data_IF_222623471301
#
_entry.id   IF_222623471301
#
_cell.length_a   1.000
_cell.length_b   1.000
_cell.length_c   1.000
_cell.angle_alpha   90.00
_cell.angle_beta   90.00
_cell.angle_gamma   90.00
#
_symmetry.space_group_name_H-M   'P 1'
#
loop_
_entity.id
_entity.type
_entity.pdbx_description
1 polymer ?
#
# COMPACT_ATOMS: atom_id res chain seq x y z
N UNK A 1 -38.53 2.66 -33.53
CA UNK A 1 -37.48 1.22 -33.35
C UNK A 1 -36.20 1.93 -33.29
N UNK A 2 -36.19 3.07 -33.79
CA UNK A 2 -35.09 3.21 -33.98
C UNK A 2 -33.95 4.39 -32.94
N UNK A 3 -35.26 5.08 -32.32
CA UNK A 3 -34.66 5.70 -31.01
C UNK A 3 -34.12 4.50 -29.66
N UNK A 4 -35.19 3.19 -29.73
CA UNK A 4 -34.79 2.29 -28.76
C UNK A 4 -33.46 1.62 -28.91
N UNK A 5 -32.76 1.23 -30.57
CA UNK A 5 -31.80 0.92 -30.96
C UNK A 5 -30.55 1.91 -30.66
N UNK A 6 -30.73 3.27 -30.80
CA UNK A 6 -29.86 4.24 -30.12
C UNK A 6 -29.84 4.35 -28.28
N UNK A 7 -30.57 4.53 -28.29
CA UNK A 7 -30.70 4.36 -26.48
C UNK A 7 -29.77 3.10 -25.71
N UNK A 8 -30.02 1.93 -26.15
CA UNK A 8 -29.17 0.70 -26.15
C UNK A 8 -27.49 0.62 -25.98
N UNK A 9 -27.55 1.13 -27.69
CA UNK A 9 -26.52 1.64 -27.84
C UNK A 9 -24.95 2.42 -27.34
N UNK A 10 -25.74 3.72 -27.02
CA UNK A 10 -25.34 4.59 -25.57
C UNK A 10 -25.16 3.79 -24.25
N UNK A 11 -25.79 3.37 -24.17
CA UNK A 11 -26.06 2.96 -22.39
C UNK A 11 -24.94 1.56 -22.48
N UNK A 12 -24.66 0.90 -23.71
CA UNK A 12 -23.73 -0.25 -23.71
C UNK A 12 -22.28 0.85 -24.08
N UNK A 13 -22.35 1.45 -24.75
CA UNK A 13 -20.97 2.75 -24.90
C UNK A 13 -20.82 3.55 -23.24
N UNK A 14 -21.74 4.12 -22.82
CA UNK A 14 -21.33 4.10 -21.31
C UNK A 14 -20.52 3.25 -19.87
N UNK A 15 -21.31 1.92 -20.04
CA UNK A 15 -20.45 0.61 -19.51
C UNK A 15 -19.04 0.45 -19.82
N UNK A 16 -19.28 0.16 -21.16
CA UNK A 16 -17.49 0.38 -21.67
C UNK A 16 -16.57 0.69 -20.93
N UNK A 17 -17.01 2.29 -21.30
CA UNK A 17 -16.01 3.38 -20.91
C UNK A 17 -16.03 3.29 -19.30
N UNK A 18 -17.05 2.94 -18.64
CA UNK A 18 -16.90 3.18 -17.15
C UNK A 18 -16.24 1.78 -16.69
N UNK A 19 -16.00 0.87 -17.60
CA UNK A 19 -15.49 -0.23 -17.10
C UNK A 19 -13.36 -0.14 -17.47
N UNK A 20 -13.26 0.58 -18.89
CA UNK A 20 -11.84 0.59 -19.32
C UNK A 20 -11.47 2.02 -18.74
N UNK A 21 -11.98 2.84 -18.43
CA UNK A 21 -11.72 3.87 -17.29
C UNK A 21 -11.87 3.20 -15.69
N UNK A 22 -12.34 2.27 -15.12
CA UNK A 22 -11.95 1.46 -13.95
C UNK A 22 -10.68 0.27 -13.85
N UNK A 23 -10.55 0.03 -15.36
CA UNK A 23 -9.61 -0.56 -15.16
C UNK A 23 -8.02 -0.39 -15.46
N UNK A 24 -8.19 1.32 -16.40
CA UNK A 24 -7.08 1.54 -16.11
C UNK A 24 -6.74 2.53 -14.71
N UNK A 25 -7.66 2.81 -14.22
CA UNK A 25 -7.26 3.64 -12.80
C UNK A 25 -6.86 2.39 -12.01
N UNK A 26 -7.25 1.43 -12.03
CA UNK A 26 -6.64 0.29 -11.28
C UNK A 26 -5.15 -0.56 -11.54
N UNK A 27 -5.04 -0.39 -12.85
CA UNK A 27 -3.53 -0.40 -13.07
C UNK A 27 -2.45 0.67 -12.70
N UNK A 28 -3.35 1.75 -12.72
CA UNK A 28 -2.34 3.19 -11.90
C UNK A 28 -2.42 3.21 -10.42
N UNK A 29 -3.54 2.45 -9.89
CA UNK A 29 -3.21 2.32 -8.53
C UNK A 29 -2.32 1.19 -8.32
N UNK A 30 -2.10 -0.09 -8.76
CA UNK A 30 -1.60 -1.23 -9.06
C UNK A 30 -0.01 -0.85 -8.99
N UNK A 31 0.88 -0.01 -9.91
CA UNK A 31 1.56 0.74 -10.06
C UNK A 31 2.25 1.80 -8.91
N UNK A 32 1.55 2.34 -8.69
CA UNK A 32 2.23 3.30 -7.51
C UNK A 32 1.83 2.43 -5.95
N UNK A 33 1.18 1.45 -5.97
CA UNK A 33 1.38 0.77 -5.03
C UNK A 33 2.25 -0.46 -5.00
N UNK A 34 2.50 -1.08 -5.99
CA UNK A 34 4.04 -1.55 -5.88
C UNK A 34 5.07 -0.62 -5.80
N UNK A 35 5.43 0.31 -6.55
CA UNK A 35 6.68 1.75 -6.44
C UNK A 35 6.64 1.65 -4.79
N UNK A 36 5.57 2.09 -4.26
CA UNK A 36 5.21 2.75 -3.01
C UNK A 36 6.04 1.42 -1.53
N UNK A 37 5.45 0.03 -2.08
CA UNK A 37 6.16 -1.24 -1.87
C UNK A 37 7.49 -1.90 -1.36
N UNK A 38 7.93 -1.76 -2.84
CA UNK A 38 9.13 -1.71 -3.62
C UNK A 38 10.61 -0.55 -2.41
N UNK A 39 9.68 0.63 -2.19
CA UNK A 39 10.33 2.18 -1.53
C UNK A 39 10.63 1.63 0.36
N UNK A 40 9.74 1.00 0.38
CA UNK A 40 9.09 0.51 1.64
C UNK A 40 10.66 -0.56 2.11
N UNK A 41 10.48 -1.36 1.62
CA UNK A 41 11.26 -2.79 1.37
C UNK A 41 12.55 -2.13 1.32
N UNK A 42 12.66 -1.58 0.51
CA UNK A 42 14.29 -0.87 0.43
C UNK A 42 15.23 -0.09 1.73
N UNK A 43 14.23 0.79 2.08
CA UNK A 43 14.27 1.75 2.83
C UNK A 43 14.58 0.84 4.42
N UNK A 44 13.85 -0.29 4.60
CA UNK A 44 13.45 -1.24 5.70
C UNK A 44 14.90 -2.34 5.73
N UNK A 45 15.20 -2.41 4.39
CA UNK A 45 16.98 -3.91 4.26
C UNK A 45 17.87 -2.77 3.84
N UNK A 46 18.14 -2.05 3.03
CA UNK A 46 19.37 -1.19 2.38
C UNK A 46 19.98 -0.51 3.91
N UNK A 47 19.46 -0.05 5.09
CA UNK A 47 20.46 0.55 6.52
C UNK A 47 20.81 -0.86 7.27
N UNK A 48 20.11 -1.75 6.96
CA UNK A 48 20.62 -2.86 8.18
C UNK A 48 21.94 -3.63 7.22
N UNK A 49 22.35 -2.62 6.13
CA UNK A 49 23.56 -3.09 5.65
C UNK A 49 24.87 -2.05 5.81
N UNK A 50 24.46 -1.03 6.56
CA UNK A 50 24.81 0.16 6.56
C UNK A 50 25.01 0.30 8.02
N UNK A 51 26.40 -0.39 8.73
CA UNK A 51 26.40 -0.39 10.48
C UNK A 51 26.72 0.60 11.22
N UNK A 52 26.87 2.04 10.51
CA UNK A 52 27.73 3.13 11.06
C UNK A 52 26.43 4.06 12.00
N UNK A 53 25.28 3.97 11.97
CA UNK A 53 24.24 4.92 12.32
C UNK A 53 23.30 4.55 13.51
N UNK A 54 22.72 5.03 14.36
CA UNK A 54 21.45 4.42 14.94
C UNK A 54 20.29 4.39 14.07
N UNK A 55 20.51 5.00 13.26
CA UNK A 55 19.15 5.58 12.40
C UNK A 55 18.98 4.25 11.43
N UNK A 56 20.53 3.86 11.06
CA UNK A 56 20.00 2.80 10.50
C UNK A 56 19.74 1.54 10.57
N UNK A 57 19.75 1.18 12.45
CA UNK A 57 19.04 0.07 13.08
C UNK A 57 17.57 0.69 13.15
N UNK A 58 17.41 1.22 13.58
CA UNK A 58 15.59 2.06 13.98
C UNK A 58 14.45 2.31 13.03
N UNK A 59 15.07 2.24 12.02
CA UNK A 59 13.84 2.34 10.21
C UNK A 59 13.53 0.74 10.18
N UNK A 60 14.57 -0.27 9.99
CA UNK A 60 13.95 -1.92 10.01
C UNK A 60 13.51 -1.91 11.63
N UNK A 61 13.85 -1.70 12.73
CA UNK A 61 12.95 -1.86 13.85
C UNK A 61 11.92 -1.61 13.54
N UNK A 62 11.56 -0.80 13.72
CA UNK A 62 10.15 -0.30 13.79
C UNK A 62 9.51 -0.58 12.59
N UNK A 63 9.87 -0.80 11.72
CA UNK A 63 9.18 -1.51 10.48
C UNK A 63 8.74 -2.65 10.65
N UNK A 64 8.88 -3.22 11.69
CA UNK A 64 8.45 -4.85 12.28
C UNK A 64 7.75 -4.56 13.07
N UNK A 65 8.62 -4.43 14.30
CA UNK A 65 8.22 -4.46 15.83
C UNK A 65 6.96 -3.42 16.27
N UNK A 66 7.22 -1.88 15.88
CA UNK A 66 5.90 -1.29 16.06
C UNK A 66 4.66 -1.79 15.86
N UNK A 67 4.31 -2.06 14.35
CA UNK A 67 3.06 -3.13 13.73
C UNK A 67 2.34 -3.94 14.68
N UNK A 68 3.52 -4.86 15.00
CA UNK A 68 3.54 -6.09 16.24
C UNK A 68 2.82 -5.46 17.41
N UNK A 69 3.06 -4.50 17.95
CA UNK A 69 2.97 -4.26 19.78
C UNK A 69 1.95 -3.91 19.51
N UNK A 70 0.53 -3.64 18.34
CA UNK A 70 -0.83 -3.34 18.12
C UNK A 70 -1.70 -5.08 18.04
N UNK A 71 -1.24 -5.67 17.62
CA UNK A 71 -1.55 -7.16 17.81
C UNK A 71 -1.42 -7.37 18.88
N UNK A 72 0.03 -7.40 19.43
CA UNK A 72 0.07 -7.87 20.70
C UNK A 72 -1.21 -7.79 21.65
N UNK A 73 -1.25 -6.19 21.73
CA UNK A 73 -2.31 -5.37 22.79
C UNK A 73 -3.64 -5.79 22.76
N UNK A 74 -3.77 -6.68 20.93
CA UNK A 74 -5.18 -7.11 20.86
C UNK A 74 -5.36 -8.74 21.25
N UNK A 75 -3.94 -9.29 21.88
CA UNK A 75 -3.96 -11.04 22.22
C UNK A 75 -3.53 -11.62 21.34
N UNK A 76 -3.02 -10.88 20.09
CA UNK A 76 -2.56 -12.00 19.17
C UNK A 76 -0.78 -12.62 19.93
N UNK A 77 -1.09 -13.88 19.48
CA UNK A 77 0.20 -14.61 19.56
C UNK A 77 1.53 -14.35 18.37
N UNK A 78 1.54 -13.07 18.41
CA UNK A 78 2.80 -12.41 17.43
C UNK A 78 3.90 -12.70 17.86
N UNK A 79 4.50 -12.91 18.84
CA UNK A 79 5.30 -13.04 19.66
C UNK A 79 5.94 -14.66 19.75
N UNK A 80 6.82 -15.58 19.65
CA UNK A 80 7.16 -16.78 20.06
C UNK A 80 7.61 -16.60 21.60
N UNK A 81 8.39 -17.22 22.11
CA UNK A 81 9.04 -17.97 23.80
C UNK A 81 10.11 -17.49 23.46
N UNK A 82 10.44 -16.24 24.02
CA UNK A 82 12.09 -15.76 24.25
C UNK A 82 12.65 -17.04 25.34
N UNK A 83 13.71 -17.06 24.72
CA UNK A 83 14.84 -17.81 25.87
C UNK A 83 15.26 -16.85 26.55
N UNK A 84 16.55 -17.28 27.81
CA UNK A 84 17.58 -16.30 28.76
C UNK A 84 18.28 -16.08 27.79
N UNK A 85 18.74 -16.11 26.44
CA UNK A 85 19.73 -15.79 25.80
C UNK A 85 19.44 -14.70 24.28
N UNK A 86 18.18 -14.73 24.48
CA UNK A 86 17.62 -13.93 23.51
C UNK A 86 17.05 -12.76 23.43
N UNK A 87 17.85 -11.39 22.37
CA UNK A 87 17.72 -10.06 22.57
C UNK A 87 16.44 -9.95 22.38
N UNK A 88 15.58 -10.68 21.85
CA UNK A 88 14.57 -10.28 20.93
C UNK A 88 13.68 -11.67 21.25
N UNK A 89 12.38 -11.54 21.49
CA UNK A 89 11.30 -12.61 21.01
C UNK A 89 11.28 -12.99 19.59
N UNK A 90 11.68 -14.36 18.92
CA UNK A 90 11.10 -14.60 17.61
C UNK A 90 9.94 -14.33 17.22
N UNK A 91 9.62 -13.71 16.22
CA UNK A 91 8.24 -13.14 15.40
C UNK A 91 7.82 -14.81 14.88
N UNK A 92 6.79 -14.92 15.17
CA UNK A 92 5.33 -15.90 14.74
C UNK A 92 5.63 -16.17 13.09
N UNK A 93 4.84 -17.35 12.75
CA UNK A 93 4.63 -17.01 11.77
C UNK A 93 3.41 -16.17 11.37
N UNK A 94 2.41 -16.27 12.42
CA UNK A 94 1.47 -14.56 12.32
C UNK A 94 2.37 -14.01 12.43
N UNK A 95 2.78 -13.58 13.32
CA UNK A 95 3.13 -11.97 13.27
C UNK A 95 4.01 -11.58 11.88
N UNK A 96 4.58 -12.57 11.14
CA UNK A 96 5.05 -12.27 10.02
C UNK A 96 4.11 -12.10 8.76
N UNK A 97 3.19 -12.88 8.94
CA UNK A 97 1.90 -12.40 8.02
C UNK A 97 0.81 -11.21 8.57
N UNK A 98 0.82 -10.82 9.73
CA UNK A 98 -0.06 -9.87 10.39
C UNK A 98 1.01 -8.41 9.55
N UNK A 99 2.20 -8.30 9.98
CA UNK A 99 3.11 -7.48 9.55
C UNK A 99 3.41 -7.16 7.53
N UNK A 100 3.50 -8.17 6.99
CA UNK A 100 3.40 -8.30 5.60
C UNK A 100 1.60 -7.82 5.60
N UNK A 101 0.58 -8.29 5.78
CA UNK A 101 -0.81 -7.63 5.53
C UNK A 101 -0.94 -6.22 5.61
N UNK A 102 -0.31 -5.87 7.01
CA UNK A 102 -0.58 -4.73 7.38
C UNK A 102 -0.60 -3.50 6.17
N UNK A 103 0.87 -3.89 5.88
CA UNK A 103 2.01 -2.95 5.35
C UNK A 103 1.64 -3.03 3.95
N UNK A 104 0.85 -4.26 3.68
CA UNK A 104 0.07 -4.07 2.19
C UNK A 104 -1.12 -2.97 1.75
N UNK A 105 -2.00 -3.22 3.11
CA UNK A 105 -2.89 -2.54 2.71
C UNK A 105 -2.90 -1.00 3.30
N UNK A 106 -1.62 -0.47 4.21
CA UNK A 106 -1.05 0.74 4.04
C UNK A 106 -0.65 1.70 2.81
N UNK A 107 0.20 0.29 2.35
CA UNK A 107 0.55 1.08 1.12
C UNK A 107 -0.68 1.21 -0.23
N UNK A 108 -1.79 0.00 -0.18
CA UNK A 108 -2.84 0.26 -1.19
C UNK A 108 -3.22 1.77 -1.01
N UNK A 109 -3.97 1.82 0.90
CA UNK A 109 -4.69 2.97 0.92
C UNK A 109 -3.75 4.82 0.52
N UNK A 110 -2.58 4.30 0.86
CA UNK A 110 -2.09 5.68 0.21
C UNK A 110 -1.94 5.59 -1.33
N UNK A 111 -1.61 4.56 -2.06
CA UNK A 111 -1.28 4.53 -3.75
C UNK A 111 -2.91 4.99 -4.29
N UNK A 112 -4.25 4.90 -3.70
CA UNK A 112 -5.42 5.18 -4.14
C UNK A 112 -5.36 6.88 -3.62
N UNK A 113 -5.27 7.31 -2.17
CA UNK A 113 -5.36 8.59 -1.47
C UNK A 113 -4.23 9.52 -2.68
N UNK A 114 -3.34 8.91 -2.77
CA UNK A 114 -1.90 9.48 -4.10
C UNK A 114 -2.79 10.06 -5.80
N UNK A 115 -3.41 8.71 -5.93
CA UNK A 115 -3.83 8.65 -7.13
C UNK A 115 -4.88 9.73 -7.30
N UNK A 116 -5.98 9.82 -6.28
CA UNK A 116 -6.99 10.58 -6.62
C UNK A 116 -6.18 12.52 -6.14
N UNK A 117 -5.32 12.56 -5.57
CA UNK A 117 -4.68 14.17 -5.47
C UNK A 117 -3.86 14.48 -6.53
N UNK A 118 -3.02 13.77 -7.14
CA UNK A 118 -2.37 13.68 -8.69
C UNK A 118 -3.41 13.96 -9.68
N UNK A 119 -4.26 13.18 -9.89
CA UNK A 119 -5.46 13.18 -11.00
C UNK A 119 -5.61 14.71 -10.54
N UNK A 120 -6.23 15.34 -9.50
CA UNK A 120 -6.98 16.89 -9.05
C UNK A 120 -5.69 17.28 -9.42
N UNK A 121 -4.86 17.83 -9.39
CA UNK A 121 -3.80 18.75 -9.28
C UNK A 121 -3.56 18.48 -10.90
N UNK A 122 -3.75 17.41 -12.15
CA UNK A 122 -3.45 17.48 -13.06
C UNK A 122 -4.47 17.96 -14.56
N UNK A 123 -5.56 18.01 -13.65
CA UNK A 123 -7.29 18.82 -13.77
C UNK A 123 -7.13 20.69 -13.72
N UNK A 124 -6.43 20.27 -12.76
CA UNK A 124 -6.25 21.92 -12.44
C UNK A 124 -5.40 22.71 -12.85
N UNK A 125 -4.41 21.78 -13.53
CA UNK A 125 -3.30 22.56 -14.31
C UNK A 125 -3.19 22.54 -16.00
N UNK A 126 -4.76 22.09 -16.13
CA UNK A 126 -5.00 22.26 -17.45
C UNK A 126 -6.42 23.07 -17.60
N UNK A 127 -6.67 23.85 -16.55
CA UNK A 127 -7.09 25.00 -17.31
C UNK A 127 -6.65 26.26 -17.57
N UNK A 128 -6.61 26.70 -18.82
CA UNK A 128 -5.76 28.46 -18.92
C UNK A 128 -5.96 29.26 -17.53
N UNK A 129 -5.07 30.00 -16.82
CA UNK A 129 -5.10 31.10 -16.50
C UNK A 129 -5.70 32.27 -17.28
N UNK A 130 -6.90 32.52 -16.49
CA UNK A 130 -8.21 33.55 -17.27
C UNK A 130 -7.22 34.35 -16.91
#
# INVERSE_FOLDING_TARGET
MAVLLRSSIAKRRSHLNAALNGKSRMKANLKLWALLLVSHSALAVIPSFIVENKWTVFIPYHSVFTPLEIFKILGLPVYGQAGEDMFMAPITVLGWCLVAALWLVIHYGFAVALSHLTRRSSKDGLMPAA
#
